data_IF_470093099986
#
_entry.id   IF_470093099986
#
_cell.length_a   1.000
_cell.length_b   1.000
_cell.length_c   1.000
_cell.angle_alpha   90.00
_cell.angle_beta   90.00
_cell.angle_gamma   90.00
#
_symmetry.space_group_name_H-M   'P 1'
#
loop_
_entity.id
_entity.type
_entity.pdbx_description
1 polymer ?
#
# COMPACT_ATOMS: atom_id res chain seq x y z
N UNK A 1 -0.44 15.80 -1.85
CA UNK A 1 0.71 15.42 -1.72
C UNK A 1 1.15 14.05 -0.35
N UNK A 2 1.24 13.39 0.05
CA UNK A 2 1.33 12.36 0.55
C UNK A 2 1.58 12.78 2.36
N UNK A 3 2.61 13.91 2.20
CA UNK A 3 3.24 14.41 3.40
C UNK A 3 4.55 13.84 4.09
N UNK A 4 5.51 13.66 5.02
CA UNK A 4 6.64 13.56 5.17
C UNK A 4 6.61 11.84 5.53
N UNK A 5 7.53 10.88 4.93
CA UNK A 5 7.66 9.53 5.33
C UNK A 5 6.61 8.84 4.89
N UNK A 6 5.52 9.47 4.03
CA UNK A 6 4.64 8.59 3.38
C UNK A 6 5.62 8.78 1.70
N UNK A 7 6.25 7.53 0.97
CA UNK A 7 7.01 8.08 0.34
C UNK A 7 7.26 6.16 -0.15
N UNK A 8 8.11 6.17 -1.78
CA UNK A 8 7.80 4.76 -2.13
C UNK A 8 6.28 4.63 -3.10
N UNK A 9 6.09 5.33 -3.69
CA UNK A 9 4.52 5.47 -4.49
C UNK A 9 4.68 4.22 -5.74
N UNK A 10 3.62 3.67 -6.15
CA UNK A 10 3.26 3.40 -7.32
C UNK A 10 2.17 4.09 -7.77
N UNK A 11 1.86 4.03 -9.00
CA UNK A 11 0.94 4.25 -9.74
C UNK A 11 0.07 3.56 -10.56
N UNK A 12 -0.96 2.60 -10.73
CA UNK A 12 -1.52 2.03 -11.97
C UNK A 12 -2.65 2.37 -12.10
N UNK A 13 -3.16 2.54 -13.85
CA UNK A 13 -4.42 2.57 -14.36
C UNK A 13 -5.30 1.43 -14.39
N UNK A 14 -6.49 1.36 -13.48
CA UNK A 14 -7.20 0.27 -13.61
C UNK A 14 -8.54 0.33 -14.64
N UNK A 15 -8.92 -0.99 -14.61
CA UNK A 15 -9.46 -0.91 -15.68
C UNK A 15 -11.09 -0.02 -15.92
N UNK A 16 -11.33 -0.06 -14.68
CA UNK A 16 -12.64 1.21 -14.69
C UNK A 16 -12.50 2.89 -14.98
N UNK A 17 -11.02 2.68 -15.64
CA UNK A 17 -10.20 4.40 -15.53
C UNK A 17 -9.93 4.90 -14.62
N UNK A 18 -10.28 4.93 -13.30
CA UNK A 18 -9.23 4.89 -11.84
C UNK A 18 -7.81 4.98 -11.95
N UNK A 19 -7.10 5.90 -11.36
CA UNK A 19 -5.68 5.77 -10.79
C UNK A 19 -5.90 5.39 -9.52
N UNK A 20 -5.09 4.11 -9.47
CA UNK A 20 -4.68 3.59 -8.09
C UNK A 20 -3.38 3.97 -7.73
N UNK A 21 -2.96 5.15 -6.57
CA UNK A 21 -1.84 4.86 -5.67
C UNK A 21 -1.26 4.35 -4.78
N UNK A 22 -0.57 3.50 -5.08
CA UNK A 22 -0.05 2.52 -3.73
C UNK A 22 1.26 3.60 -3.05
N UNK A 23 1.56 3.27 -1.51
CA UNK A 23 2.79 3.85 -1.28
C UNK A 23 3.21 3.41 0.28
N UNK A 24 4.30 3.00 0.63
CA UNK A 24 4.56 3.18 2.14
C UNK A 24 4.72 4.25 3.27
N UNK A 25 3.41 3.94 4.40
CA UNK A 25 3.31 5.14 5.16
C UNK A 25 4.76 4.75 6.38
N UNK A 26 5.90 5.16 6.65
CA UNK A 26 6.73 5.14 7.88
C UNK A 26 6.94 6.12 8.75
N UNK A 27 5.42 6.88 8.03
CA UNK A 27 5.82 8.73 9.16
C UNK A 27 4.91 7.72 10.29
N UNK A 28 4.18 7.05 10.56
CA UNK A 28 2.81 6.97 11.39
C UNK A 28 3.71 7.43 12.93
N UNK A 29 3.24 8.37 13.20
CA UNK A 29 3.98 8.90 14.56
C UNK A 29 2.55 8.15 15.67
N UNK A 30 2.09 7.56 15.01
CA UNK A 30 0.84 6.32 16.07
C UNK A 30 0.87 5.01 16.14
N UNK A 31 1.94 4.59 15.99
CA UNK A 31 2.18 3.26 16.23
C UNK A 31 2.03 1.86 15.46
N UNK A 32 1.88 2.19 14.16
CA UNK A 32 1.83 1.63 13.12
C UNK A 32 2.20 1.98 11.52
N UNK A 33 3.45 1.41 11.17
CA UNK A 33 3.74 2.02 9.52
C UNK A 33 2.73 0.60 8.65
N UNK A 34 3.05 1.00 7.47
CA UNK A 34 2.33 0.17 6.64
C UNK A 34 1.93 0.51 4.96
N UNK A 35 1.36 -0.09 4.65
CA UNK A 35 1.18 0.14 2.98
C UNK A 35 -0.56 0.70 3.03
N UNK A 36 -0.49 2.45 2.30
CA UNK A 36 -1.70 2.81 2.05
C UNK A 36 -1.90 2.56 0.50
N UNK A 37 -3.06 2.76 0.27
CA UNK A 37 -3.80 3.23 -1.23
C UNK A 37 -4.86 4.27 -0.90
N UNK A 38 -4.52 5.13 -1.69
CA UNK A 38 -6.11 5.91 -2.46
C UNK A 38 -6.17 5.46 -3.85
N UNK A 39 -7.37 6.27 -4.44
CA UNK A 39 -8.01 6.34 -5.68
C UNK A 39 -7.58 7.22 -6.56
N UNK A 40 -8.00 7.96 -7.36
CA UNK A 40 -8.44 8.81 -8.48
C UNK A 40 -9.05 8.40 -9.65
N UNK A 41 -10.48 9.22 -9.35
CA UNK A 41 -11.20 8.88 -10.85
C UNK A 41 -11.17 9.78 -11.99
N UNK A 42 -10.51 11.34 -11.59
CA UNK A 42 -10.31 12.47 -12.53
C UNK A 42 -8.91 12.61 -13.15
N UNK A 43 -7.65 11.28 -13.28
CA UNK A 43 -6.87 11.67 -13.83
C UNK A 43 -5.57 11.84 -12.63
N UNK A 44 -6.37 11.87 -11.09
CA UNK A 44 -5.22 12.50 -10.54
C UNK A 44 -5.34 13.70 -9.75
N UNK A 45 -6.04 15.08 -10.16
CA UNK A 45 -6.84 16.30 -9.51
C UNK A 45 -6.64 16.17 -8.10
N UNK A 46 -8.24 15.23 -8.01
CA UNK A 46 -8.46 14.83 -6.48
C UNK A 46 -8.29 12.99 -6.06
N UNK A 47 -7.97 12.68 -4.59
CA UNK A 47 -8.01 11.68 -4.10
C UNK A 47 -8.60 11.14 -3.46
N UNK A 48 -9.20 9.95 -2.96
CA UNK A 48 -10.04 9.57 -1.64
C UNK A 48 -9.16 9.94 -0.54
N UNK A 49 -9.69 9.58 0.63
CA UNK A 49 -8.86 9.28 1.47
C UNK A 49 -8.13 8.01 1.43
N UNK A 50 -7.18 8.18 2.29
CA UNK A 50 -5.57 6.54 2.53
C UNK A 50 -6.32 5.04 3.35
N UNK A 51 -6.74 5.06 2.62
CA UNK A 51 -6.78 3.39 3.06
C UNK A 51 -5.78 2.54 3.73
N UNK A 52 -5.71 1.98 5.12
CA UNK A 52 -4.77 0.60 5.02
C UNK A 52 -5.01 -0.65 4.65
N UNK A 53 -3.70 -0.85 3.44
CA UNK A 53 -4.16 -2.50 3.26
C UNK A 53 -3.31 -3.20 4.46
N UNK A 54 -1.97 -3.13 4.58
CA UNK A 54 -1.22 -3.65 5.85
C UNK A 54 -1.08 -2.61 6.71
N UNK A 55 -0.40 -3.32 7.70
CA UNK A 55 0.64 -3.09 8.72
C UNK A 55 2.18 -3.70 8.54
N UNK A 56 2.98 -3.45 9.37
CA UNK A 56 4.34 -4.39 9.45
C UNK A 56 4.84 -3.69 10.83
N UNK A 57 5.57 -4.97 11.35
CA UNK A 57 6.02 -4.46 12.70
C UNK A 57 7.53 -3.97 12.69
N UNK A 58 7.73 -3.99 11.47
CA UNK A 58 9.68 -3.89 10.92
C UNK A 58 9.37 -2.01 11.19
N UNK A 59 11.13 -0.95 11.64
CA UNK A 59 11.39 -0.25 10.99
C UNK A 59 11.62 0.13 9.89
N UNK A 60 11.33 -0.49 8.49
CA UNK A 60 11.63 -0.33 7.56
C UNK A 60 10.53 -1.27 6.47
N UNK A 61 10.22 -0.63 5.03
CA UNK A 61 8.95 -1.49 4.64
C UNK A 61 8.43 -0.57 3.31
N UNK A 62 7.55 -0.91 2.41
CA UNK A 62 7.43 0.00 1.40
C UNK A 62 7.97 -0.37 0.43
N UNK A 63 8.29 0.79 -0.89
CA UNK A 63 8.38 0.07 -2.45
C UNK A 63 7.18 -0.85 -2.83
N UNK A 64 5.94 -0.51 -2.53
CA UNK A 64 5.08 -1.14 -3.09
C UNK A 64 5.09 -1.06 -4.95
N UNK A 65 4.34 -2.35 -5.63
CA UNK A 65 4.35 -2.55 -6.67
C UNK A 65 2.68 -3.13 -6.91
N UNK A 66 1.86 -2.51 -7.94
CA UNK A 66 0.64 -2.98 -8.04
C UNK A 66 0.49 -3.56 -9.61
N UNK A 67 -0.31 -4.68 -9.51
CA UNK A 67 -0.96 -4.89 -10.47
C UNK A 67 -2.78 -6.43 -10.54
N UNK A 68 -3.57 -4.68 -11.43
CA UNK A 68 -4.93 -5.56 -11.55
C UNK A 68 -4.81 -6.80 -12.34
N UNK A 69 -5.52 -7.74 -11.64
CA UNK A 69 -5.27 -9.23 -12.43
C UNK A 69 -6.57 -9.68 -12.95
N UNK A 70 -6.74 -10.59 -13.59
CA UNK A 70 -7.86 -10.84 -14.64
C UNK A 70 -9.39 -10.64 -13.55
N UNK A 71 -8.96 -11.22 -12.46
CA UNK A 71 -10.13 -11.33 -11.87
C UNK A 71 -10.78 -9.61 -11.34
N UNK A 72 -10.21 -8.93 -11.51
CA UNK A 72 -10.68 -7.13 -11.10
C UNK A 72 -9.55 -7.32 -9.78
N UNK A 73 -8.85 -8.10 -9.04
CA UNK A 73 -8.21 -7.81 -7.85
C UNK A 73 -7.03 -7.49 -8.19
N UNK A 74 -6.76 -6.64 -7.01
CA UNK A 74 -4.95 -6.19 -7.04
C UNK A 74 -4.09 -6.93 -6.42
N UNK A 75 -2.86 -7.24 -6.80
CA UNK A 75 -1.99 -7.89 -5.96
C UNK A 75 -0.77 -6.44 -6.10
N UNK A 76 -0.82 -6.47 -5.06
CA UNK A 76 0.52 -5.38 -4.40
C UNK A 76 1.32 -6.44 -4.16
N UNK A 77 2.76 -6.10 -4.39
CA UNK A 77 4.01 -6.49 -4.21
C UNK A 77 4.91 -5.63 -3.23
N UNK A 78 5.48 -6.04 -2.59
CA UNK A 78 5.89 -4.93 -1.36
C UNK A 78 7.46 -5.80 -0.46
N UNK A 79 8.34 -5.04 0.37
CA UNK A 79 9.01 -5.42 0.99
C UNK A 79 8.94 -4.85 2.50
N UNK A 80 9.22 -5.93 3.49
CA UNK A 80 9.27 -5.21 4.93
C UNK A 80 10.56 -5.74 5.65
N UNK A 81 10.76 -5.36 6.61
CA UNK A 81 12.22 -5.69 7.75
C UNK A 81 11.27 -7.17 8.44
N UNK A 82 9.93 -6.42 8.90
CA UNK A 82 9.37 -7.79 9.86
C UNK A 82 7.85 -7.54 9.32
N UNK A 83 7.59 -8.77 9.21
CA UNK A 83 5.82 -9.09 8.70
C UNK A 83 5.00 -9.15 9.74
N UNK A 84 3.49 -8.94 9.55
CA UNK A 84 2.64 -8.79 10.53
C UNK A 84 2.67 -9.93 11.43
N UNK A 85 2.43 -10.05 12.91
CA UNK A 85 2.12 -10.95 13.87
C UNK A 85 3.75 -11.37 14.21
N UNK A 86 4.42 -11.16 13.46
CA UNK A 86 5.97 -11.33 14.39
C UNK A 86 6.89 -10.69 15.26
N UNK A 87 7.38 -10.58 15.95
CA UNK A 87 8.27 -9.32 17.14
C UNK A 87 9.11 -8.67 16.02
N UNK A 88 9.31 -7.47 16.80
CA UNK A 88 10.04 -6.41 15.67
C UNK A 88 11.67 -7.04 16.18
N UNK A 89 11.77 -7.03 14.85
CA UNK A 89 13.27 -6.96 14.29
C UNK A 89 13.61 -8.64 14.31
N UNK A 90 12.45 -9.89 14.45
CA UNK A 90 12.67 -11.30 13.95
C UNK A 90 13.84 -11.65 12.88
N UNK A 91 13.53 -10.56 11.71
CA UNK A 91 14.31 -11.16 10.67
C UNK A 91 15.66 -10.24 10.74
N UNK A 92 16.66 -10.94 10.01
CA UNK A 92 18.03 -10.71 9.99
C UNK A 92 17.93 -9.49 8.58
N UNK A 93 16.51 -9.81 7.74
CA UNK A 93 17.13 -9.23 6.53
C UNK A 93 15.58 -8.74 6.05
N UNK A 94 15.49 -8.26 4.84
CA UNK A 94 14.41 -8.14 3.97
C UNK A 94 13.34 -8.97 3.83
N UNK A 95 12.33 -8.76 3.81
CA UNK A 95 11.30 -10.01 2.87
C UNK A 95 10.25 -9.54 2.08
N UNK A 96 10.32 -10.34 0.78
CA UNK A 96 9.17 -9.43 -0.14
C UNK A 96 7.85 -10.36 0.00
N UNK A 97 6.99 -9.73 0.54
CA UNK A 97 5.51 -10.36 0.43
C UNK A 97 4.88 -9.83 -0.63
N UNK A 98 3.46 -10.49 -0.74
CA UNK A 98 2.38 -10.16 -2.11
C UNK A 98 1.02 -10.00 -0.90
N UNK A 99 0.29 -9.44 -1.22
CA UNK A 99 -1.15 -9.22 -0.87
C UNK A 99 -2.23 -8.99 -2.15
N UNK A 100 -3.41 -9.99 -1.97
CA UNK A 100 -3.98 -9.43 -2.59
C UNK A 100 -5.52 -9.04 -2.46
N UNK A 101 -6.21 -8.47 -2.93
CA UNK A 101 -7.24 -7.52 -2.19
C UNK A 101 -7.90 -6.53 -3.38
N UNK A 102 -9.33 -6.73 -3.12
CA UNK A 102 -10.50 -5.99 -3.83
C UNK A 102 -10.30 -4.67 -3.69
N UNK A 103 -10.21 -3.99 -5.11
CA UNK A 103 -10.50 -2.56 -4.73
C UNK A 103 -11.40 -1.93 -4.97
N UNK A 104 -12.93 -2.49 -5.65
CA UNK A 104 -14.12 -2.36 -4.98
C UNK A 104 -15.37 -2.43 -3.86
N UNK A 105 -14.08 -3.80 -3.12
CA UNK A 105 -14.87 -3.64 -1.64
C UNK A 105 -13.62 -2.75 -0.68
N UNK A 106 -12.81 -2.29 -1.10
CA UNK A 106 -11.64 -1.44 -0.49
C UNK A 106 -12.31 -0.18 -0.36
N UNK A 107 -12.86 0.38 -1.41
CA UNK A 107 -12.82 1.82 -1.85
C UNK A 107 -14.60 2.11 -1.91
N UNK A 108 -14.98 1.30 -1.29
CA UNK A 108 -16.83 1.45 -1.58
C UNK A 108 -16.99 2.63 -0.74
N UNK A 109 -17.85 3.04 -1.09
CA UNK A 109 -19.16 4.62 -0.02
C UNK A 109 -19.25 3.74 0.77
#
# INVERSE_FOLDING_TARGET
>A
MTGFQRVNGHLAKLRDGRVLFSYGDRASDFGKKGLEAMTSADGGETWTEPVRLIDWNGLDGGYPSSVQRADGQILTAYYASTLPGDPPNSYKNYHMAVIVWDPARTFSK
#
